data_IF_422643310193
#
_entry.id   IF_422643310193
#
_cell.length_a   1.000
_cell.length_b   1.000
_cell.length_c   1.000
_cell.angle_alpha   90.00
_cell.angle_beta   90.00
_cell.angle_gamma   90.00
#
_symmetry.space_group_name_H-M   'P 1'
#
loop_
_entity.id
_entity.type
_entity.pdbx_description
1 polymer ?
#
# COMPACT_ATOMS: atom_id res chain seq x y z
N UNK A 1 15.00 -6.86 38.37
CA UNK A 1 16.22 -7.50 38.13
C UNK A 1 15.72 -8.31 37.09
N UNK A 2 16.15 -8.82 36.10
CA UNK A 2 16.20 -9.60 34.81
C UNK A 2 17.42 -10.55 35.26
N UNK A 3 17.82 -11.51 36.10
CA UNK A 3 19.56 -11.98 36.23
C UNK A 3 19.90 -12.92 34.62
N UNK A 4 20.91 -12.08 34.17
CA UNK A 4 21.18 -12.56 32.99
C UNK A 4 21.22 -11.49 31.37
N UNK A 5 22.39 -11.83 31.19
CA UNK A 5 23.03 -10.45 30.60
C UNK A 5 22.88 -10.66 29.05
N UNK A 6 21.22 -10.95 28.55
CA UNK A 6 20.98 -11.14 26.99
C UNK A 6 21.09 -10.11 26.88
N UNK A 7 21.07 -9.32 25.99
CA UNK A 7 20.66 -7.77 25.36
C UNK A 7 19.53 -8.01 24.88
N UNK A 8 18.94 -6.76 24.86
CA UNK A 8 17.09 -6.63 24.91
C UNK A 8 17.20 -7.22 23.29
N UNK A 9 16.00 -8.36 23.57
CA UNK A 9 15.51 -8.93 22.21
C UNK A 9 15.48 -7.80 21.56
N UNK A 10 16.34 -8.26 20.73
CA UNK A 10 16.27 -7.10 19.27
C UNK A 10 15.25 -6.85 18.40
N UNK A 11 14.51 -5.62 18.59
CA UNK A 11 13.24 -5.33 17.96
C UNK A 11 13.38 -6.07 16.69
N UNK A 12 12.36 -6.22 15.91
CA UNK A 12 12.28 -6.57 14.43
C UNK A 12 12.28 -5.68 13.84
N UNK A 13 12.97 -5.72 12.75
CA UNK A 13 13.26 -4.42 12.01
C UNK A 13 11.80 -4.11 11.30
N UNK A 14 11.36 -2.78 10.74
CA UNK A 14 9.99 -2.08 10.34
C UNK A 14 10.23 -3.04 8.58
N UNK A 15 8.94 -3.52 8.44
CA UNK A 15 8.60 -4.83 7.44
C UNK A 15 8.49 -6.42 8.07
N UNK A 16 9.07 -6.58 9.49
CA UNK A 16 8.88 -7.45 9.59
C UNK A 16 7.87 -7.59 11.20
N UNK A 17 7.30 -8.83 11.37
CA UNK A 17 6.78 -8.96 12.61
C UNK A 17 7.34 -10.40 13.63
N UNK A 18 7.14 -9.96 14.82
CA UNK A 18 7.51 -11.30 15.61
C UNK A 18 6.14 -11.67 15.74
N UNK A 19 5.79 -12.91 15.52
CA UNK A 19 4.52 -13.94 16.29
C UNK A 19 4.53 -13.92 17.78
N UNK A 20 5.83 -13.69 18.69
CA UNK A 20 5.67 -14.23 19.91
C UNK A 20 6.77 -13.06 20.46
N UNK A 21 6.71 -12.12 21.83
CA UNK A 21 7.49 -10.81 22.15
C UNK A 21 9.25 -12.02 22.84
N UNK A 22 9.69 -11.30 22.39
CA UNK A 22 11.37 -12.30 22.47
C UNK A 22 11.95 -13.31 21.59
N UNK A 23 11.02 -13.44 20.11
CA UNK A 23 11.77 -14.09 18.80
C UNK A 23 12.48 -13.52 18.58
N UNK A 24 14.22 -13.98 17.93
CA UNK A 24 14.77 -13.44 17.50
C UNK A 24 15.06 -13.92 16.09
N UNK A 25 13.36 -14.23 15.53
CA UNK A 25 12.55 -14.96 14.69
C UNK A 25 11.79 -13.82 14.10
N UNK A 26 12.03 -12.80 12.77
CA UNK A 26 11.16 -11.98 12.42
C UNK A 26 10.89 -12.49 10.84
N UNK A 27 9.45 -12.32 11.24
CA UNK A 27 9.02 -13.05 9.64
C UNK A 27 8.12 -12.04 9.12
N UNK A 28 8.68 -11.58 7.84
CA UNK A 28 8.06 -10.65 6.71
C UNK A 28 6.42 -10.62 6.72
N UNK A 29 5.76 -9.10 6.57
CA UNK A 29 4.65 -9.41 6.29
C UNK A 29 4.99 -9.63 5.21
N UNK A 30 3.09 -10.62 4.87
CA UNK A 30 2.26 -10.76 4.03
C UNK A 30 2.55 -9.23 3.04
N UNK A 31 2.15 -9.92 1.86
CA UNK A 31 1.96 -8.30 0.74
C UNK A 31 0.17 -8.52 0.94
N UNK A 32 -0.12 -6.81 1.08
CA UNK A 32 -1.55 -6.19 1.57
C UNK A 32 -1.46 -5.99 2.98
N UNK A 33 0.03 -6.35 3.91
CA UNK A 33 0.28 -5.85 5.38
C UNK A 33 1.74 -5.11 5.06
N UNK A 34 2.29 -3.99 5.98
CA UNK A 34 3.06 -3.32 6.34
C UNK A 34 3.11 -3.29 7.46
N UNK A 35 4.95 -2.77 7.86
CA UNK A 35 5.05 -2.80 9.67
C UNK A 35 6.03 -1.49 9.71
N UNK A 36 5.93 -0.64 10.29
CA UNK A 36 6.79 1.07 10.44
C UNK A 36 7.05 0.91 11.44
N UNK A 37 6.58 0.13 12.37
CA UNK A 37 7.11 0.11 13.75
C UNK A 37 8.57 -1.38 13.53
N UNK A 38 9.01 -1.21 14.31
CA UNK A 38 10.20 -2.00 15.07
C UNK A 38 9.71 -2.76 16.11
N UNK A 39 9.61 -4.54 15.87
CA UNK A 39 8.77 -4.97 17.22
C UNK A 39 7.59 -5.12 17.33
N UNK A 40 7.03 -5.19 16.13
CA UNK A 40 5.44 -5.13 16.10
C UNK A 40 5.29 -6.80 16.40
N UNK A 41 4.44 -7.29 16.98
CA UNK A 41 3.49 -8.58 16.74
C UNK A 41 3.08 -8.94 15.84
N UNK A 42 2.13 -8.00 15.18
CA UNK A 42 1.33 -8.01 13.98
C UNK A 42 1.64 -6.71 13.00
N UNK A 43 0.91 -7.45 11.52
CA UNK A 43 1.14 -6.20 10.62
C UNK A 43 -0.03 -5.22 9.91
N UNK A 44 0.32 -4.22 9.90
CA UNK A 44 -0.63 -3.37 9.48
C UNK A 44 -1.61 -3.56 8.18
N UNK A 45 -2.94 -3.52 7.92
CA UNK A 45 -3.35 -3.75 6.57
C UNK A 45 -2.68 -2.14 5.86
N UNK A 46 -2.43 -2.21 4.64
CA UNK A 46 -2.33 -1.25 3.62
C UNK A 46 -3.76 -0.20 3.30
N UNK A 47 -3.78 1.05 3.39
CA UNK A 47 -4.82 1.34 3.29
C UNK A 47 -5.46 1.43 1.38
N UNK A 48 -6.41 1.47 1.16
CA UNK A 48 -7.04 1.61 0.34
C UNK A 48 -5.99 2.63 -1.20
N UNK A 49 -5.78 2.44 -1.70
CA UNK A 49 -4.96 3.42 -2.67
C UNK A 49 -3.71 3.27 -2.42
N UNK A 50 -3.06 2.57 -0.92
CA UNK A 50 -1.56 2.31 -1.20
C UNK A 50 -1.88 0.67 -1.24
N UNK A 51 -0.25 0.33 -1.97
CA UNK A 51 0.51 -0.98 -2.38
C UNK A 51 1.40 -1.24 -1.15
N UNK A 52 1.40 -2.66 -0.84
CA UNK A 52 2.34 -3.09 0.32
C UNK A 52 3.04 -4.20 -0.35
N UNK A 53 4.16 -4.25 -0.64
CA UNK A 53 5.52 -5.46 -1.25
C UNK A 53 5.08 -6.58 0.22
N UNK A 54 5.37 -8.00 -0.15
CA UNK A 54 6.30 -8.66 1.17
C UNK A 54 7.17 -8.12 1.75
N UNK A 55 7.30 -7.64 3.17
CA UNK A 55 8.01 -6.51 3.81
C UNK A 55 8.42 -5.13 4.10
N UNK A 56 7.08 -5.06 3.59
CA UNK A 56 6.72 -3.15 3.20
C UNK A 56 7.00 -2.89 4.84
N UNK A 57 7.71 -1.52 4.94
CA UNK A 57 7.82 -0.95 5.83
C UNK A 57 7.16 0.25 5.83
N UNK A 58 6.41 0.48 4.97
CA UNK A 58 5.65 1.83 4.53
C UNK A 58 4.77 1.44 3.83
N UNK A 59 3.51 2.17 3.64
CA UNK A 59 2.49 1.79 2.54
C UNK A 59 2.97 2.70 1.78
N UNK A 60 3.25 2.33 0.49
CA UNK A 60 3.91 2.86 -1.00
C UNK A 60 2.34 3.37 -2.04
N UNK A 61 2.63 4.64 -2.04
CA UNK A 61 1.17 5.35 -2.63
C UNK A 61 1.45 4.01 -4.17
N UNK A 62 0.64 4.04 -4.33
CA UNK A 62 0.35 3.42 -5.74
C UNK A 62 0.48 3.90 -6.95
N UNK A 63 1.50 4.41 -7.79
CA UNK A 63 2.24 4.96 -9.00
C UNK A 63 1.55 4.44 -10.03
N UNK A 64 0.05 4.90 -10.44
CA UNK A 64 -0.13 4.41 -12.03
C UNK A 64 -0.17 5.82 -12.69
N UNK A 65 0.18 5.61 -14.35
CA UNK A 65 0.44 6.57 -14.95
C UNK A 65 -1.05 7.56 -14.84
N UNK A 66 -1.14 8.82 -15.51
CA UNK A 66 -2.09 9.79 -15.80
C UNK A 66 -2.86 8.84 -16.70
N UNK A 67 -4.44 8.84 -16.43
CA UNK A 67 -5.09 8.11 -17.66
C UNK A 67 -5.31 6.88 -16.96
N UNK A 68 -4.84 6.19 -15.57
CA UNK A 68 -4.81 4.92 -15.15
C UNK A 68 -5.59 5.23 -13.80
N UNK A 69 -5.62 4.44 -13.38
CA UNK A 69 -6.63 4.42 -11.51
C UNK A 69 -5.93 3.22 -10.56
N UNK A 70 -5.40 2.91 -9.82
CA UNK A 70 -5.10 1.92 -8.87
C UNK A 70 -6.17 1.42 -8.14
N UNK A 71 -6.60 0.24 -9.11
CA UNK A 71 -7.85 -0.53 -7.77
C UNK A 71 -7.37 -1.43 -7.20
N UNK A 72 -6.39 -1.07 -6.16
CA UNK A 72 -6.12 -1.63 -5.25
C UNK A 72 -7.16 -1.46 -3.92
N UNK A 73 -8.15 -2.76 -3.79
CA UNK A 73 -8.64 -3.12 -2.54
C UNK A 73 -8.53 -3.62 -1.89
N UNK A 74 -7.33 -4.14 -1.90
CA UNK A 74 -6.24 -4.72 -0.20
C UNK A 74 -4.82 -4.79 -0.61
N UNK A 75 -4.45 -4.05 -1.50
CA UNK A 75 -2.88 -3.49 -1.39
C UNK A 75 -1.92 -5.15 -1.60
N UNK A 76 -2.51 -6.28 -1.80
CA UNK A 76 -1.38 -7.61 -1.63
C UNK A 76 -0.59 -7.38 -2.52
N UNK A 77 -0.31 -6.50 -3.50
CA UNK A 77 0.83 -6.50 -4.91
C UNK A 77 0.80 -5.48 -5.29
N UNK A 78 1.45 -5.34 -6.70
CA UNK A 78 1.91 -4.37 -7.49
C UNK A 78 0.03 -3.79 -7.90
N UNK A 79 0.32 -2.55 -7.96
CA UNK A 79 -1.20 -1.75 -8.48
C UNK A 79 -1.65 -2.45 -9.61
N UNK A 80 -3.04 -3.16 -9.82
CA UNK A 80 -3.27 -3.05 -11.16
C UNK A 80 -3.77 -1.41 -11.38
N UNK A 81 -3.16 -1.30 -12.56
CA UNK A 81 -3.53 -0.05 -12.79
C UNK A 81 -4.43 -0.12 -13.70
N UNK A 82 -5.96 0.05 -13.64
CA UNK A 82 -7.53 -0.32 -14.79
C UNK A 82 -7.08 1.48 -15.54
N UNK A 83 -7.19 0.53 -16.49
CA UNK A 83 -7.82 2.00 -17.51
C UNK A 83 -8.95 3.39 -16.91
N UNK A 84 -8.42 4.37 -17.05
CA UNK A 84 -9.89 5.54 -16.16
C UNK A 84 -11.24 4.86 -17.73
N UNK A 85 -12.38 4.59 -16.64
CA UNK A 85 -14.13 4.52 -17.44
C UNK A 85 -14.12 6.00 -18.62
N UNK A 86 -14.56 5.68 -19.84
CA UNK A 86 -15.62 6.62 -20.43
C UNK A 86 -15.66 7.90 -19.60
N UNK A 87 -15.77 8.90 -18.89
CA UNK A 87 -16.88 9.61 -18.60
C UNK A 87 -16.04 10.23 -17.31
N UNK A 88 -14.99 9.88 -17.27
CA UNK A 88 -14.22 10.00 -15.82
C UNK A 88 -12.60 10.31 -16.05
N UNK A 89 -11.87 11.69 -15.34
CA UNK A 89 -11.17 11.73 -15.47
C UNK A 89 -10.34 11.32 -14.26
N UNK A 90 -8.76 10.55 -14.18
CA UNK A 90 -8.21 10.10 -13.65
C UNK A 90 -6.58 10.86 -13.61
N UNK A 91 -6.38 11.48 -12.83
CA UNK A 91 -4.91 12.19 -13.04
C UNK A 91 -3.65 11.08 -12.49
N UNK A 92 -4.17 9.96 -12.48
CA UNK A 92 -2.88 9.35 -11.99
C UNK A 92 -2.68 8.43 -10.64
N UNK A 93 -2.10 7.70 -10.09
CA UNK A 93 -1.95 7.18 -9.26
C UNK A 93 -3.01 6.44 -8.26
N UNK A 94 -3.22 6.56 -7.18
CA UNK A 94 -4.23 6.14 -6.47
C UNK A 94 -5.83 6.62 -6.40
N UNK A 95 -5.51 7.76 -6.94
CA UNK A 95 -6.87 8.44 -6.43
C UNK A 95 -8.00 7.79 -7.73
N UNK A 96 -9.33 8.12 -6.83
CA UNK A 96 -10.26 7.43 -7.70
C UNK A 96 -10.58 8.08 -9.14
N UNK A 97 -11.37 7.43 -10.10
CA UNK A 97 -12.02 8.08 -11.04
C UNK A 97 -12.89 9.51 -10.88
N UNK A 98 -12.23 10.19 -11.20
CA UNK A 98 -13.12 11.75 -11.04
C UNK A 98 -14.46 11.61 -11.88
N UNK A 99 -15.60 12.17 -11.99
CA UNK A 99 -16.56 12.17 -13.26
C UNK A 99 -16.50 13.61 -13.51
N UNK A 100 -16.76 13.52 -14.43
CA UNK A 100 -16.62 15.05 -15.66
C UNK A 100 -17.73 15.92 -15.34
N UNK A 101 -17.47 16.97 -14.98
CA UNK A 101 -18.55 18.24 -14.89
C UNK A 101 -18.99 18.21 -15.66
N UNK A 102 -20.85 18.64 -16.05
CA UNK A 102 -21.78 18.95 -16.75
C UNK A 102 -20.76 19.81 -17.92
N UNK A 103 -20.96 19.33 -19.06
CA UNK A 103 -19.76 20.18 -20.38
C UNK A 103 -18.98 19.56 -20.95
N UNK A 104 -18.04 19.11 -19.74
CA UNK A 104 -16.34 18.59 -20.46
C UNK A 104 -16.93 16.62 -20.04
N UNK A 105 -16.44 16.15 -21.30
CA UNK A 105 -16.37 14.68 -21.70
C UNK A 105 -15.03 13.85 -21.74
N UNK A 106 -15.16 13.23 -20.84
CA UNK A 106 -14.08 11.82 -21.14
C UNK A 106 -14.43 11.03 -22.52
N UNK A 107 -14.14 11.55 -23.67
CA UNK A 107 -14.35 10.38 -24.98
C UNK A 107 -13.67 9.50 -25.28
N UNK A 108 -12.80 9.17 -24.40
CA UNK A 108 -11.95 8.00 -24.16
C UNK A 108 -11.55 7.45 -23.00
N UNK A 109 -11.43 5.97 -23.31
CA UNK A 109 -10.77 5.57 -21.72
C UNK A 109 -9.59 5.90 -21.81
N UNK A 110 -9.02 6.05 -20.55
CA UNK A 110 -7.63 6.81 -20.45
C UNK A 110 -7.07 7.86 -20.42
N UNK A 111 -8.37 8.72 -20.23
CA UNK A 111 -8.24 10.00 -19.82
C UNK A 111 -7.96 10.49 -18.48
N UNK A 112 -6.23 11.32 -18.71
CA UNK A 112 -5.97 11.88 -17.29
C UNK A 112 -6.43 13.19 -16.76
N UNK A 113 -7.31 13.98 -17.70
CA UNK A 113 -8.03 15.19 -17.90
C UNK A 113 -9.68 15.29 -18.25
N UNK A 114 -10.68 15.28 -17.96
CA UNK A 114 -11.72 15.72 -18.92
C UNK A 114 -11.42 17.00 -19.83
N UNK A 115 -11.90 16.88 -21.21
CA UNK A 115 -11.82 17.58 -22.21
C UNK A 115 -13.32 18.15 -22.67
#
# INVERSE_FOLDING_TARGET
ACPGGAAPPTPCEPGHFASAPGLSKCELCAAGFYQSSSGAEECVRCKRGSFCPVGASLELPAACFPGTYANVTDGDGLPDCLDCPAGSACPGGAAPPTPCEPGHFASAPGLSKCE
#
